data_IF_974194831102
#
_entry.id   IF_974194831102
#
_cell.length_a   1.000
_cell.length_b   1.000
_cell.length_c   1.000
_cell.angle_alpha   90.00
_cell.angle_beta   90.00
_cell.angle_gamma   90.00
#
_symmetry.space_group_name_H-M   'P 1'
#
loop_
_entity.id
_entity.type
_entity.pdbx_description
1 polymer ?
#
# COMPACT_ATOMS: atom_id res chain seq x y z
N UNK A 1 -1.04 2.38 -0.26
CA UNK A 1 -2.33 2.12 -1.03
C UNK A 1 -2.76 1.50 0.01
N UNK A 2 -3.97 1.81 0.86
CA UNK A 2 -4.88 0.60 1.71
C UNK A 2 -5.32 -0.40 0.31
N UNK A 3 -4.87 -1.73 0.94
CA UNK A 3 -4.63 -3.18 -0.19
C UNK A 3 -3.58 -3.40 -0.78
N UNK A 4 -2.42 -2.55 -0.44
CA UNK A 4 -1.31 -2.96 -1.36
C UNK A 4 -0.71 -4.09 -0.64
N UNK A 5 0.08 -5.00 -1.72
CA UNK A 5 0.60 -6.30 -0.99
C UNK A 5 1.33 -5.45 -0.08
N UNK A 6 1.65 -5.80 1.10
CA UNK A 6 2.86 -5.63 2.30
C UNK A 6 4.18 -6.68 2.02
N UNK A 7 5.20 -6.66 1.41
CA UNK A 7 6.21 -7.17 1.72
C UNK A 7 6.90 -8.15 2.86
N UNK A 8 6.32 -8.98 3.54
CA UNK A 8 6.68 -9.33 4.51
C UNK A 8 8.16 -10.60 4.30
N UNK A 9 8.67 -10.56 5.19
CA UNK A 9 9.94 -11.13 5.39
C UNK A 9 10.00 -10.69 7.28
N UNK A 10 10.44 -12.43 6.74
CA UNK A 10 10.73 -12.98 8.36
C UNK A 10 12.36 -13.07 8.92
N UNK A 11 13.28 -13.05 7.91
CA UNK A 11 14.71 -13.77 7.99
C UNK A 11 15.81 -12.70 7.27
N UNK A 12 15.31 -11.67 6.35
CA UNK A 12 15.62 -10.74 5.69
C UNK A 12 16.20 -11.37 4.20
N UNK A 13 16.66 -10.79 3.62
CA UNK A 13 17.09 -11.48 1.83
C UNK A 13 18.21 -12.56 2.31
N UNK A 14 17.96 -13.78 1.97
CA UNK A 14 18.84 -15.12 2.20
C UNK A 14 19.55 -15.56 0.64
N UNK A 15 18.68 -14.64 -0.29
CA UNK A 15 19.19 -14.95 -1.45
C UNK A 15 18.67 -13.93 -2.57
N UNK A 16 19.49 -13.81 -3.55
CA UNK A 16 19.69 -12.78 -4.22
C UNK A 16 18.37 -13.04 -5.25
N UNK A 17 18.27 -14.22 -5.80
CA UNK A 17 17.23 -14.84 -6.87
C UNK A 17 16.11 -15.39 -6.46
N UNK A 18 16.16 -15.70 -4.90
CA UNK A 18 14.53 -16.58 -4.56
C UNK A 18 14.08 -15.90 -3.79
N UNK A 19 12.53 -16.33 -3.93
CA UNK A 19 11.46 -15.56 -3.64
C UNK A 19 11.61 -15.65 -1.38
N UNK A 20 11.61 -14.32 -0.91
CA UNK A 20 12.15 -14.53 0.33
C UNK A 20 10.65 -13.90 1.30
N UNK A 21 9.43 -14.44 0.41
CA UNK A 21 8.39 -14.45 1.20
C UNK A 21 8.25 -15.35 1.79
N UNK A 22 7.35 -15.45 3.38
CA UNK A 22 7.34 -16.63 4.23
C UNK A 22 6.09 -17.28 3.56
N UNK A 23 5.71 -18.68 3.90
CA UNK A 23 5.08 -19.62 3.25
C UNK A 23 3.79 -19.00 4.12
N UNK A 24 2.55 -19.08 3.80
CA UNK A 24 1.35 -18.99 5.04
C UNK A 24 0.98 -20.34 4.61
N UNK A 25 0.45 -20.27 6.18
CA UNK A 25 -0.88 -21.61 6.71
C UNK A 25 -2.41 -21.10 7.25
N UNK A 26 -3.31 -21.39 6.24
CA UNK A 26 -4.63 -20.71 7.03
C UNK A 26 -5.47 -21.79 7.44
N UNK A 27 -5.79 -21.71 8.71
CA UNK A 27 -6.82 -23.19 8.80
C UNK A 27 -5.96 -24.33 8.73
N UNK A 28 -4.89 -24.94 8.94
CA UNK A 28 -4.43 -25.81 8.29
C UNK A 28 -4.18 -25.80 6.94
N UNK A 29 -4.41 -25.13 5.52
CA UNK A 29 -4.30 -25.28 4.85
C UNK A 29 -2.89 -24.50 3.94
N UNK A 30 -2.09 -24.66 3.87
CA UNK A 30 -0.21 -24.43 3.12
C UNK A 30 -1.16 -23.59 1.76
N UNK A 31 -0.67 -22.33 1.71
CA UNK A 31 -1.10 -21.10 0.87
C UNK A 31 0.27 -20.45 0.33
N UNK A 32 0.86 -20.86 -0.94
CA UNK A 32 2.03 -20.06 -1.43
C UNK A 32 1.84 -19.04 -1.74
N UNK A 33 2.72 -17.75 -1.61
CA UNK A 33 2.75 -16.52 -2.04
C UNK A 33 2.69 -16.53 -3.36
N UNK A 34 3.29 -17.63 -4.63
CA UNK A 34 2.98 -17.33 -6.00
C UNK A 34 1.60 -17.36 -6.14
N UNK A 35 0.52 -18.09 -5.35
CA UNK A 35 -1.13 -18.33 -5.43
C UNK A 35 -1.51 -16.77 -5.29
N UNK A 36 -0.77 -15.94 -4.79
CA UNK A 36 -1.59 -14.78 -4.43
C UNK A 36 -1.54 -13.89 -5.71
N UNK A 37 -0.15 -13.86 -6.20
CA UNK A 37 0.31 -12.98 -6.93
C UNK A 37 -0.40 -13.83 -8.58
N UNK A 38 -1.04 -14.43 -8.55
CA UNK A 38 -1.38 -15.27 -9.47
C UNK A 38 -3.13 -14.35 -9.98
N UNK A 39 -3.40 -14.18 -8.41
CA UNK A 39 -4.67 -12.81 -8.45
C UNK A 39 -4.59 -11.91 -9.00
N UNK A 40 -4.26 -11.40 -10.30
CA UNK A 40 -3.93 -10.23 -10.86
C UNK A 40 -4.76 -9.45 -11.36
N UNK A 41 -5.86 -8.79 -10.19
CA UNK A 41 -6.86 -7.93 -10.52
C UNK A 41 -6.33 -6.63 -10.94
N UNK A 42 -5.74 -6.42 -12.69
CA UNK A 42 -5.20 -5.34 -13.04
C UNK A 42 -3.72 -5.59 -12.97
N UNK A 43 -2.62 -4.36 -12.66
CA UNK A 43 -1.53 -4.08 -12.63
C UNK A 43 -1.16 -4.51 -10.93
N UNK A 44 -1.92 -5.06 -9.61
CA UNK A 44 -1.65 -4.96 -8.64
C UNK A 44 -1.85 -6.53 -8.23
N UNK A 45 -1.02 -7.06 -7.85
CA UNK A 45 -0.79 -8.05 -7.16
C UNK A 45 -1.37 -7.89 -5.66
N UNK A 46 -2.67 -9.01 -5.33
CA UNK A 46 -3.30 -8.48 -3.85
C UNK A 46 -2.04 -9.78 -3.13
N UNK A 47 -2.40 -9.26 -1.97
CA UNK A 47 -1.03 -9.87 -0.49
C UNK A 47 -2.36 -11.00 -0.34
N UNK A 48 -1.85 -12.42 0.09
CA UNK A 48 -2.83 -13.22 0.77
C UNK A 48 -3.72 -12.58 1.65
N UNK A 49 -3.00 -11.76 2.85
CA UNK A 49 -3.74 -10.74 4.42
C UNK A 49 -4.50 -9.97 3.54
N UNK A 50 -4.95 -9.84 2.43
CA UNK A 50 -6.03 -9.06 2.30
C UNK A 50 -7.12 -9.49 2.02
N UNK A 51 -7.20 -11.11 1.86
CA UNK A 51 -8.14 -12.18 1.03
C UNK A 51 -8.79 -12.20 2.82
N UNK A 52 -8.07 -11.74 3.91
CA UNK A 52 -9.01 -12.09 5.13
C UNK A 52 -9.19 -11.28 5.94
N UNK A 53 -10.33 -10.80 5.98
CA UNK A 53 -10.69 -9.55 7.12
C UNK A 53 -9.54 -10.01 8.51
N UNK A 54 -9.37 -9.18 8.89
CA UNK A 54 -8.20 -8.85 10.07
C UNK A 54 -9.10 -8.86 11.99
N UNK A 55 -10.30 -8.89 11.58
CA UNK A 55 -10.77 -8.98 12.59
C UNK A 55 -11.74 -10.51 12.45
N UNK A 56 -11.11 -11.17 11.78
CA UNK A 56 -11.85 -12.90 11.62
C UNK A 56 -10.47 -13.85 12.14
N UNK A 57 -9.66 -13.16 12.28
CA UNK A 57 -8.45 -14.00 13.17
C UNK A 57 -8.47 -13.98 14.38
N UNK A 58 -8.27 -15.12 14.92
CA UNK A 58 -8.24 -15.54 15.91
C UNK A 58 -6.77 -15.85 17.07
N UNK A 59 -5.77 -15.99 16.09
CA UNK A 59 -4.35 -16.11 16.33
C UNK A 59 -3.67 -16.11 14.91
N UNK A 60 -2.29 -15.70 15.43
CA UNK A 60 -1.40 -15.24 14.12
C UNK A 60 0.17 -16.03 14.94
N UNK A 61 0.65 -16.83 14.37
CA UNK A 61 1.84 -17.57 14.87
C UNK A 61 2.78 -17.72 13.74
N UNK A 62 4.26 -17.05 14.09
CA UNK A 62 5.60 -17.04 13.40
C UNK A 62 6.07 -17.95 13.28
N UNK A 63 6.59 -18.99 12.85
CA UNK A 63 7.73 -19.85 13.03
C UNK A 63 8.97 -19.75 12.09
N UNK A 64 10.19 -19.27 12.47
CA UNK A 64 11.32 -18.65 12.20
C UNK A 64 12.10 -19.78 12.08
N UNK A 65 12.03 -21.06 12.43
CA UNK A 65 13.32 -21.78 13.02
C UNK A 65 12.95 -22.99 11.64
N UNK A 66 14.25 -24.04 12.22
CA UNK A 66 14.04 -25.62 11.69
C UNK A 66 12.75 -26.52 12.01
N UNK A 67 11.75 -26.29 12.65
CA UNK A 67 10.76 -26.24 13.56
C UNK A 67 9.82 -26.17 12.00
N UNK A 68 9.98 -24.96 11.42
CA UNK A 68 8.69 -24.70 10.29
C UNK A 68 9.24 -25.85 9.22
N UNK A 69 10.54 -25.56 8.97
CA UNK A 69 11.06 -26.41 7.57
C UNK A 69 11.05 -27.98 8.28
N UNK A 70 10.65 -28.73 9.62
CA UNK A 70 10.56 -29.97 9.58
C UNK A 70 8.81 -30.49 8.98
N UNK A 71 7.75 -29.58 9.41
CA UNK A 71 6.51 -29.53 9.36
C UNK A 71 6.08 -29.34 8.02
N UNK A 72 6.66 -28.07 7.08
CA UNK A 72 6.26 -27.99 5.53
C UNK A 72 7.43 -27.83 4.60
N UNK A 73 9.16 -28.72 5.20
CA UNK A 73 9.83 -29.13 4.25
C UNK A 73 10.37 -27.83 3.91
N UNK A 74 11.10 -27.94 2.59
CA UNK A 74 11.79 -26.41 2.02
C UNK A 74 11.26 -25.69 1.87
N UNK A 75 9.87 -25.49 1.49
CA UNK A 75 9.20 -24.68 1.19
C UNK A 75 8.80 -23.66 2.14
N UNK A 76 8.89 -23.91 3.70
CA UNK A 76 9.66 -23.43 4.65
C UNK A 76 10.63 -22.63 4.99
N UNK A 77 11.61 -22.50 4.37
CA UNK A 77 12.95 -21.86 4.76
C UNK A 77 12.84 -20.67 5.09
N UNK A 78 12.11 -19.56 4.44
CA UNK A 78 11.80 -18.55 4.60
C UNK A 78 11.29 -17.65 5.86
N UNK A 79 10.94 -19.46 6.72
CA UNK A 79 9.68 -18.95 8.12
C UNK A 79 8.49 -19.10 7.36
N UNK A 80 7.46 -19.44 8.77
CA UNK A 80 6.11 -19.78 8.27
C UNK A 80 5.06 -18.79 9.16
N UNK A 81 4.32 -18.33 8.49
CA UNK A 81 2.99 -17.43 9.20
C UNK A 81 1.49 -18.65 9.46
N UNK A 82 1.19 -18.94 10.53
CA UNK A 82 0.28 -19.83 10.87
C UNK A 82 -1.14 -18.74 11.09
N UNK A 83 -1.90 -18.68 10.52
CA UNK A 83 -3.12 -18.00 10.65
C UNK A 83 -3.99 -19.12 10.84
N UNK A 84 -4.73 -18.70 12.07
CA UNK A 84 -5.73 -19.56 12.68
C UNK A 84 -7.30 -18.78 12.91
N UNK A 85 -8.09 -18.60 12.16
CA UNK A 85 -9.57 -18.17 11.63
C UNK A 85 -10.31 -18.07 13.10
N UNK A 86 -11.13 -17.38 13.66
CA UNK A 86 -12.35 -17.51 14.97
C UNK A 86 -13.42 -18.53 13.75
N UNK A 87 -13.45 -19.75 15.06
CA UNK A 87 -14.38 -20.54 14.77
C UNK A 87 -15.72 -19.97 16.17
N UNK A 88 -17.28 -20.95 15.35
CA UNK A 88 -17.88 -20.77 16.29
C UNK A 88 -17.75 -21.93 17.33
N UNK A 89 -17.87 -21.11 18.32
CA UNK A 89 -17.74 -21.57 19.84
C UNK A 89 -19.03 -22.04 20.43
N UNK A 90 -19.16 -23.34 21.02
CA UNK A 90 -20.33 -24.25 21.83
C UNK A 90 -20.43 -23.07 22.81
N UNK A 91 -22.41 -22.85 22.88
CA UNK A 91 -22.82 -21.63 23.93
C UNK A 91 -23.95 -21.31 23.45
N UNK A 92 -24.03 -19.99 23.95
CA UNK A 92 -25.18 -19.44 23.76
C UNK A 92 -24.71 -18.78 22.18
N UNK A 93 -25.56 -18.45 21.54
CA UNK A 93 -25.93 -17.61 20.25
C UNK A 93 -25.07 -16.10 20.58
N UNK A 94 -24.21 -15.82 20.46
CA UNK A 94 -23.76 -14.29 20.53
C UNK A 94 -23.47 -13.79 19.01
N UNK A 95 -24.39 -12.02 19.03
CA UNK A 95 -24.20 -10.73 17.76
C UNK A 95 -23.01 -10.18 18.08
N UNK A 96 -21.95 -10.00 17.35
CA UNK A 96 -21.33 -8.82 17.54
C UNK A 96 -21.07 -7.86 16.61
N UNK A 97 -21.17 -6.45 16.46
CA UNK A 97 -20.55 -5.60 15.88
C UNK A 97 -19.69 -4.80 16.29
N UNK A 98 -18.84 -4.76 15.49
CA UNK A 98 -17.56 -3.93 15.10
C UNK A 98 -18.07 -2.55 13.44
N UNK A 99 -17.67 -1.38 14.51
CA UNK A 99 -17.41 -0.16 13.41
C UNK A 99 -16.15 0.44 14.13
N UNK A 100 -15.91 0.79 12.58
CA UNK A 100 -14.43 1.51 12.60
C UNK A 100 -14.73 3.11 11.45
N UNK A 101 -14.90 3.83 11.55
CA UNK A 101 -14.04 5.52 11.20
C UNK A 101 -13.02 5.90 11.37
N UNK A 102 -12.46 5.88 10.21
CA UNK A 102 -11.10 6.83 9.50
C UNK A 102 -11.10 7.68 8.45
N UNK A 103 -9.98 8.99 8.94
CA UNK A 103 -9.68 9.96 7.75
C UNK A 103 -8.38 9.35 7.42
N UNK A 104 -8.77 9.43 6.08
CA UNK A 104 -7.24 9.31 5.11
C UNK A 104 -7.07 10.66 4.30
N UNK A 105 -5.84 11.12 4.93
CA UNK A 105 -5.21 11.94 4.53
C UNK A 105 -3.95 12.17 3.90
N UNK A 106 -3.09 13.46 3.41
CA UNK A 106 -1.78 13.41 3.05
C UNK A 106 -0.99 13.18 4.49
N UNK A 107 -0.14 12.07 4.01
CA UNK A 107 0.84 11.85 5.22
C UNK A 107 1.66 13.05 5.76
N UNK A 108 2.19 13.89 4.42
CA UNK A 108 3.05 14.83 4.69
C UNK A 108 2.94 15.59 3.22
N UNK A 109 2.17 16.95 3.87
CA UNK A 109 1.63 17.75 2.73
C UNK A 109 3.01 18.38 2.51
N UNK A 110 4.21 18.55 3.30
CA UNK A 110 5.35 19.67 2.92
C UNK A 110 6.09 18.83 1.94
N UNK A 111 6.39 17.17 1.59
CA UNK A 111 7.06 16.52 1.11
C UNK A 111 6.61 16.36 -0.41
N UNK A 112 5.44 16.82 -0.31
CA UNK A 112 4.99 17.49 -1.92
C UNK A 112 4.85 18.50 -2.50
N UNK A 113 5.54 19.39 -1.85
CA UNK A 113 5.50 21.48 -2.46
C UNK A 113 6.07 21.05 -3.52
N UNK A 114 4.97 21.49 -4.62
CA UNK A 114 5.22 22.38 -5.41
C UNK A 114 5.49 23.70 -6.03
N UNK A 115 6.31 23.85 -6.87
CA UNK A 115 6.67 25.32 -7.81
C UNK A 115 4.93 25.75 -8.01
N UNK A 116 4.69 27.11 -7.57
CA UNK A 116 3.50 27.88 -8.20
C UNK A 116 3.66 28.40 -9.10
N UNK A 117 2.80 28.68 -10.39
CA UNK A 117 2.77 29.14 -11.86
C UNK A 117 4.07 30.62 -11.64
N UNK A 118 3.79 31.20 -10.75
CA UNK A 118 5.14 32.55 -11.10
C UNK A 118 6.25 31.94 -10.50
N UNK A 119 6.55 30.52 -9.52
CA UNK A 119 7.96 30.10 -9.21
C UNK A 119 8.43 29.66 -10.18
N UNK A 120 7.58 28.92 -10.71
CA UNK A 120 7.97 28.21 -11.81
C UNK A 120 8.47 28.88 -13.57
N UNK A 121 8.14 29.67 -13.39
CA UNK A 121 8.51 30.76 -14.63
C UNK A 121 9.77 31.38 -14.49
N UNK A 122 9.94 31.55 -12.59
CA UNK A 122 11.19 32.07 -12.81
C UNK A 122 12.23 30.76 -12.57
N UNK A 123 11.94 30.11 -12.14
CA UNK A 123 13.18 28.69 -12.45
C UNK A 123 13.22 28.56 -13.70
N UNK A 124 12.14 28.48 -14.28
CA UNK A 124 12.02 28.40 -16.25
C UNK A 124 13.06 29.94 -16.71
N UNK A 125 13.16 30.85 -16.19
CA UNK A 125 14.11 31.98 -16.61
C UNK A 125 15.15 31.65 -16.35
N UNK A 126 15.16 31.73 -15.10
CA UNK A 126 16.76 31.59 -14.45
C UNK A 126 17.82 30.44 -15.10
N UNK A 127 17.01 29.23 -15.41
CA UNK A 127 17.86 27.76 -16.13
C UNK A 127 18.03 28.46 -17.54
N UNK A 128 16.88 28.92 -18.23
CA UNK A 128 17.41 29.44 -20.15
C UNK A 128 18.64 30.75 -19.53
N UNK A 129 18.69 31.55 -19.01
CA UNK A 129 19.51 32.54 -18.83
C UNK A 129 20.72 31.52 -18.59
N UNK A 130 20.93 30.66 -17.89
CA UNK A 130 22.18 30.02 -16.94
C UNK A 130 22.77 29.11 -18.53
N UNK A 131 21.56 28.42 -18.94
CA UNK A 131 22.12 27.87 -20.53
C UNK A 131 22.44 28.63 -21.41
N UNK A 132 22.35 29.37 -21.59
CA UNK A 132 22.56 30.81 -22.56
C UNK A 132 23.89 31.39 -22.03
N UNK A 133 24.22 31.18 -21.46
CA UNK A 133 25.47 32.22 -20.36
C UNK A 133 26.57 30.79 -20.70
N UNK A 134 26.43 29.71 -20.90
CA UNK A 134 27.06 28.22 -21.05
C UNK A 134 26.96 28.06 -22.78
N UNK A 135 26.10 28.27 -23.35
CA UNK A 135 26.42 28.17 -24.61
C UNK A 135 24.74 29.41 -25.19
N UNK A 136 25.61 29.77 -25.73
CA UNK A 136 24.59 31.46 -26.33
C UNK A 136 23.75 30.60 -27.68
N UNK A 137 24.48 29.22 -28.18
CA UNK A 137 23.62 28.64 -29.43
C UNK A 137 22.56 27.55 -28.89
N UNK A 138 22.30 27.35 -27.54
CA UNK A 138 21.24 26.88 -26.86
C UNK A 138 20.05 27.72 -26.90
N UNK A 139 18.66 27.05 -27.63
CA UNK A 139 17.43 27.95 -27.78
C UNK A 139 16.99 26.86 -26.51
N UNK A 140 16.02 27.45 -25.90
CA UNK A 140 15.53 26.94 -24.72
C UNK A 140 13.72 27.30 -25.87
N UNK A 141 13.31 26.71 -26.17
CA UNK A 141 11.81 27.00 -26.78
C UNK A 141 10.76 28.51 -26.24
N UNK A 142 11.63 28.58 -25.08
CA UNK A 142 10.87 30.29 -24.98
C UNK A 142 11.99 31.26 -24.88
N UNK A 143 12.22 32.35 -24.95
CA UNK A 143 13.29 33.15 -25.06
C UNK A 143 13.09 34.18 -23.60
N UNK A 144 14.27 34.13 -22.86
CA UNK A 144 14.40 34.74 -21.37
C UNK A 144 13.19 35.97 -21.26
N UNK A 145 13.46 37.17 -22.12
CA UNK A 145 12.14 37.61 -22.34
C UNK A 145 10.63 37.25 -22.32
N UNK A 146 10.30 36.50 -23.38
CA UNK A 146 9.20 35.65 -23.44
C UNK A 146 8.51 35.07 -22.14
N UNK A 147 9.48 34.55 -21.16
CA UNK A 147 9.52 34.15 -20.23
C UNK A 147 9.19 34.68 -19.01
N UNK A 148 9.87 35.97 -18.92
CA UNK A 148 9.44 37.11 -17.89
C UNK A 148 8.23 37.45 -18.27
N UNK A 149 7.82 37.99 -19.31
CA UNK A 149 6.71 38.38 -19.58
C UNK A 149 5.56 37.71 -19.47
N UNK A 150 5.94 36.32 -19.46
CA UNK A 150 4.94 35.31 -18.66
C UNK A 150 4.80 35.56 -17.21
N UNK A 151 5.77 35.74 -16.34
CA UNK A 151 5.74 35.68 -15.02
C UNK A 151 5.56 36.98 -14.77
N UNK A 152 5.79 38.42 -15.48
CA UNK A 152 5.07 39.59 -15.19
C UNK A 152 3.58 39.80 -15.30
N UNK A 153 3.04 38.97 -16.13
CA UNK A 153 1.61 38.87 -15.91
C UNK A 153 1.15 37.73 -15.57
N UNK A 154 0.93 37.44 -14.43
CA UNK A 154 0.19 36.12 -14.16
C UNK A 154 -1.87 35.86 -13.44
N UNK A 155 -2.13 37.40 -14.87
CA UNK A 155 -3.57 37.26 -14.55
C UNK A 155 -4.39 36.23 -15.34
N UNK A 156 -3.37 36.01 -16.82
CA UNK A 156 -3.80 34.94 -17.66
C UNK A 156 -3.09 33.65 -17.34
N UNK A 157 -2.95 33.22 -16.20
CA UNK A 157 -1.43 31.83 -15.87
C UNK A 157 -2.49 31.57 -15.27
N UNK A 158 -3.52 30.22 -15.54
CA UNK A 158 -3.74 29.45 -13.89
C UNK A 158 -2.75 28.20 -13.43
N UNK A 159 -2.39 28.56 -12.35
CA UNK A 159 -1.73 28.44 -11.07
C UNK A 159 -2.18 26.74 -10.56
N UNK A 160 -2.56 25.93 -10.86
CA UNK A 160 -3.44 24.69 -10.52
C UNK A 160 -2.09 23.97 -9.47
N UNK A 161 -2.87 23.43 -8.14
CA UNK A 161 -1.93 22.39 -7.16
C UNK A 161 -2.57 21.62 -7.70
N UNK A 162 -1.97 20.93 -8.34
CA UNK A 162 -2.02 19.08 -8.87
C UNK A 162 -1.76 18.23 -7.61
N UNK A 163 -1.34 18.54 -6.39
CA UNK A 163 -1.43 17.88 -5.37
C UNK A 163 -2.97 17.69 -4.37
N UNK A 164 -3.06 18.95 -4.17
CA UNK A 164 -4.58 19.50 -3.79
C UNK A 164 -5.67 18.42 -4.82
N UNK A 165 -5.91 18.49 -6.24
CA UNK A 165 -6.62 18.35 -6.82
C UNK A 165 -6.65 16.38 -7.12
N UNK A 166 -5.25 16.21 -7.08
CA UNK A 166 -5.33 14.17 -6.90
C UNK A 166 -5.41 13.50 -5.49
N UNK A 167 -5.13 14.10 -4.76
CA UNK A 167 -5.18 13.87 -3.30
C UNK A 167 -6.35 14.96 -2.50
N UNK A 168 -7.21 14.16 -2.01
CA UNK A 168 -8.27 14.50 -1.84
C UNK A 168 -8.62 13.51 -0.14
N UNK A 169 -8.86 14.04 0.83
CA UNK A 169 -9.43 13.44 1.78
C UNK A 169 -10.47 12.37 2.12
N UNK A 170 -10.49 11.34 2.51
CA UNK A 170 -10.95 10.17 1.99
C UNK A 170 -11.66 9.84 3.75
N UNK A 171 -12.88 9.38 3.54
CA UNK A 171 -13.27 8.71 4.89
C UNK A 171 -13.77 7.78 4.55
N UNK A 172 -13.13 6.66 5.33
CA UNK A 172 -12.97 4.95 5.36
C UNK A 172 -13.87 4.89 6.37
N UNK A 173 -15.12 3.75 5.83
CA UNK A 173 -16.11 3.36 7.10
C UNK A 173 -15.57 1.67 7.09
N UNK A 174 -15.64 1.09 7.82
CA UNK A 174 -15.31 -0.15 8.45
C UNK A 174 -16.60 -0.67 9.17
N UNK A 175 -17.85 -1.87 8.41
CA UNK A 175 -19.10 -1.94 9.23
C UNK A 175 -18.64 -3.88 9.60
N UNK A 176 -18.88 -4.22 10.57
CA UNK A 176 -18.69 -5.62 11.06
C UNK A 176 -19.61 -6.18 11.65
N UNK A 177 -20.74 -7.45 11.16
CA UNK A 177 -21.21 -7.68 12.28
C UNK A 177 -21.07 -9.40 11.98
N UNK A 178 -20.91 -9.92 13.22
CA UNK A 178 -20.42 -11.38 13.20
C UNK A 178 -21.49 -12.04 14.22
N UNK A 179 -21.49 -13.01 13.59
CA UNK A 179 -22.78 -14.26 14.57
C UNK A 179 -22.19 -15.30 14.67
N UNK A 180 -22.17 -15.79 16.27
CA UNK A 180 -21.84 -17.51 16.87
C UNK A 180 -22.76 -17.84 17.64
N UNK A 181 -22.27 -19.26 16.92
CA UNK A 181 -23.73 -19.99 17.29
C UNK A 181 -23.01 -21.32 17.20
N UNK A 182 -23.46 -22.44 18.20
CA UNK A 182 -22.77 -24.03 18.07
C UNK A 182 -23.56 -24.76 19.49
N UNK A 183 -23.91 -25.96 18.86
CA UNK A 183 -24.23 -26.60 19.70
C UNK A 183 -22.85 -27.85 19.65
N UNK A 184 -23.10 -29.37 20.35
CA UNK A 184 -22.14 -30.25 19.92
C UNK A 184 -21.79 -30.52 18.57
N UNK A 185 -22.83 -30.29 18.18
CA UNK A 185 -22.69 -31.15 16.85
C UNK A 185 -22.20 -30.70 15.31
N UNK A 186 -22.24 -29.16 15.93
CA UNK A 186 -22.61 -27.33 14.55
C UNK A 186 -22.49 -26.67 15.35
N UNK A 187 -21.09 -25.99 14.59
CA UNK A 187 -20.56 -24.82 15.33
C UNK A 187 -20.64 -23.55 14.28
N UNK A 188 -20.89 -22.60 14.03
CA UNK A 188 -21.41 -21.36 12.76
C UNK A 188 -20.43 -20.38 13.79
N UNK A 189 -19.54 -19.15 12.75
CA UNK A 189 -19.29 -18.44 12.62
C UNK A 189 -19.59 -17.43 11.38
#
# INVERSE_FOLDING_TARGET
DPGSAGNVQIRGVGSISADTAPLYVIDGVVMSSSTASDLQVGYKSMGILNTINPEDIESMTVLKDAAAASLYGSRAANGVIIITTKKGKQGKTAVSYSGEVGVSSKANPRALRMLDGPQFLHYLKDAGDNAYALNPAYSYGYTGDEIAAMAADPSGKTSTDWTDQVFTNAILTNHQLSLTAGNEKTQIY
#
